data_IF_321444217178
#
_entry.id   IF_321444217178
#
_cell.length_a   1.000
_cell.length_b   1.000
_cell.length_c   1.000
_cell.angle_alpha   90.00
_cell.angle_beta   90.00
_cell.angle_gamma   90.00
#
_symmetry.space_group_name_H-M   'P 1'
#
loop_
_entity.id
_entity.type
_entity.pdbx_description
1 polymer ?
#
# COMPACT_ATOMS: atom_id res chain seq x y z
N UNK A 1 36.77 16.14 14.48
CA UNK A 1 35.76 15.87 14.56
C UNK A 1 35.80 14.91 13.84
N UNK A 2 36.00 13.67 14.19
CA UNK A 2 35.42 12.23 14.00
C UNK A 2 33.75 11.96 13.25
N UNK A 3 33.85 11.99 11.86
CA UNK A 3 32.41 11.84 11.82
C UNK A 3 31.92 10.08 12.07
N UNK A 4 30.90 9.80 12.34
CA UNK A 4 30.56 8.68 13.37
C UNK A 4 30.14 7.97 11.84
N UNK A 5 30.82 7.13 10.94
CA UNK A 5 30.69 6.57 9.85
C UNK A 5 29.74 5.25 10.77
N UNK A 6 28.45 4.95 10.39
CA UNK A 6 27.93 3.33 11.09
C UNK A 6 28.75 2.27 10.46
N UNK A 7 29.35 1.22 11.45
CA UNK A 7 30.02 0.31 11.19
C UNK A 7 29.03 -0.53 10.25
N UNK A 8 28.20 -0.89 10.19
CA UNK A 8 26.99 -1.85 9.27
C UNK A 8 27.25 -1.02 7.56
N UNK A 9 27.20 -2.01 6.79
CA UNK A 9 26.82 -1.55 5.38
C UNK A 9 25.32 -0.54 5.30
N UNK A 10 24.92 0.03 4.73
CA UNK A 10 23.51 0.46 4.58
C UNK A 10 22.65 -0.94 4.07
N UNK A 11 21.55 -0.32 4.37
CA UNK A 11 20.32 -1.85 3.50
C UNK A 11 20.74 -1.24 2.14
N UNK A 12 19.97 -2.93 1.44
CA UNK A 12 19.79 -2.72 0.05
C UNK A 12 19.03 -2.09 -0.04
N UNK A 13 19.00 -0.62 -1.20
CA UNK A 13 17.82 -0.22 -1.96
C UNK A 13 17.95 -0.49 -3.70
N UNK A 14 16.62 -0.85 -3.88
CA UNK A 14 16.18 -1.23 -5.25
C UNK A 14 15.11 0.02 -5.72
N UNK A 15 15.56 0.27 -7.10
CA UNK A 15 14.49 1.45 -7.41
C UNK A 15 14.67 1.03 -8.94
N UNK A 16 13.44 1.04 -9.44
CA UNK A 16 12.93 -0.04 -10.87
C UNK A 16 11.85 1.58 -11.75
N UNK A 17 12.64 1.39 -12.45
CA UNK A 17 12.38 2.67 -13.45
C UNK A 17 12.15 2.08 -14.96
N UNK A 18 10.89 2.32 -15.30
CA UNK A 18 9.94 2.54 -16.53
C UNK A 18 9.53 3.05 -17.46
N UNK A 19 9.77 3.22 -18.91
CA UNK A 19 8.42 4.17 -19.53
C UNK A 19 8.03 3.27 -20.31
N UNK A 20 6.49 3.80 -20.16
CA UNK A 20 6.13 3.25 -20.90
C UNK A 20 4.11 3.82 -21.15
N UNK A 21 4.04 4.01 -22.57
CA UNK A 21 2.83 4.27 -23.20
C UNK A 21 1.69 3.51 -22.58
N UNK A 22 0.29 4.81 -22.12
CA UNK A 22 -0.95 4.22 -21.71
C UNK A 22 -1.64 3.50 -22.79
N UNK A 23 -0.91 3.97 -24.25
CA UNK A 23 -1.48 2.88 -25.40
C UNK A 23 -0.93 1.52 -25.43
N UNK A 24 -0.17 1.36 -24.55
CA UNK A 24 0.86 -0.37 -24.79
C UNK A 24 -0.16 -1.20 -24.55
N UNK A 25 -0.68 -1.96 -25.76
CA UNK A 25 -1.79 -2.98 -24.99
C UNK A 25 -1.39 -4.15 -24.36
N UNK A 26 -0.03 -4.08 -23.69
CA UNK A 26 0.37 -5.12 -22.21
C UNK A 26 -0.21 -4.46 -21.14
N UNK A 27 -0.64 -2.63 -21.00
CA UNK A 27 -1.40 -2.58 -19.54
C UNK A 27 -0.96 -2.43 -18.62
N UNK A 28 0.33 -2.34 -18.29
CA UNK A 28 1.16 -2.83 -17.22
C UNK A 28 1.40 -1.54 -16.02
N UNK A 29 0.40 -1.10 -16.84
CA UNK A 29 -0.04 0.43 -15.58
C UNK A 29 -1.05 -0.13 -14.79
N UNK A 30 -2.18 -0.26 -15.50
CA UNK A 30 -3.36 -0.69 -14.95
C UNK A 30 -2.84 -2.20 -13.88
N UNK A 31 -2.03 -3.28 -14.22
CA UNK A 31 -1.80 -4.42 -13.95
C UNK A 31 -0.79 -3.53 -12.61
N UNK A 32 -0.07 -2.94 -12.89
CA UNK A 32 0.99 -2.46 -11.24
C UNK A 32 0.18 -2.06 -10.12
N UNK A 33 -1.00 -0.86 -10.75
CA UNK A 33 -2.09 -0.56 -9.40
C UNK A 33 -2.68 -1.12 -8.91
N UNK A 34 -3.49 -2.19 -10.08
CA UNK A 34 -4.71 -3.40 -9.04
C UNK A 34 -3.69 -4.42 -8.41
N UNK A 35 -2.88 -4.93 -8.72
CA UNK A 35 -1.79 -5.50 -8.14
C UNK A 35 -1.18 -5.20 -6.62
N UNK A 36 -1.07 -4.04 -6.24
CA UNK A 36 -1.10 -3.30 -5.01
C UNK A 36 -1.91 -3.00 -3.89
N UNK A 37 -3.06 -3.67 -3.01
CA UNK A 37 -4.01 -3.57 -2.85
C UNK A 37 -4.01 -2.62 -1.46
N UNK A 38 -2.62 -2.43 -0.72
CA UNK A 38 -2.69 -1.62 0.19
C UNK A 38 -2.15 -0.58 0.11
N UNK A 39 -2.83 0.51 -0.29
CA UNK A 39 -2.30 2.07 -0.23
C UNK A 39 -2.81 2.85 1.03
N UNK A 40 -1.49 3.74 1.65
CA UNK A 40 -1.84 4.69 2.64
C UNK A 40 -2.27 5.71 2.17
N UNK A 41 -1.73 6.35 1.56
CA UNK A 41 -1.05 7.80 0.80
C UNK A 41 -0.78 8.03 -0.75
N UNK A 42 -1.84 8.91 -1.35
CA UNK A 42 -1.88 9.05 -2.73
C UNK A 42 -1.42 10.91 -2.83
N UNK A 43 -0.30 10.93 -3.38
CA UNK A 43 0.05 12.62 -3.53
C UNK A 43 0.22 12.43 -4.97
N UNK A 44 -0.28 13.96 -5.55
CA UNK A 44 -0.15 14.11 -7.00
C UNK A 44 0.20 15.83 -6.94
N UNK A 45 1.36 15.85 -7.90
CA UNK A 45 1.94 16.98 -8.16
C UNK A 45 1.14 17.78 -9.41
N UNK A 46 0.82 18.65 -9.55
CA UNK A 46 0.36 19.61 -10.73
C UNK A 46 1.13 20.52 -11.09
N UNK A 47 1.48 20.92 -12.39
CA UNK A 47 3.18 21.81 -12.23
C UNK A 47 2.38 23.25 -12.84
N UNK A 48 0.71 23.51 -12.46
CA UNK A 48 -0.30 24.38 -13.04
C UNK A 48 -0.50 25.51 -12.00
N UNK A 49 -0.88 26.42 -11.41
CA UNK A 49 -1.87 26.38 -10.57
C UNK A 49 -3.17 26.80 -10.64
N UNK A 50 -4.09 25.80 -10.81
CA UNK A 50 -5.34 25.61 -10.68
C UNK A 50 -5.80 26.81 -10.14
N UNK A 51 -6.99 27.13 -11.04
CA UNK A 51 -7.82 28.53 -10.36
C UNK A 51 -8.64 28.09 -9.15
N UNK A 52 -8.96 28.46 -7.87
CA UNK A 52 -9.97 27.95 -6.99
C UNK A 52 -11.23 27.34 -7.43
N UNK A 53 -11.41 28.13 -8.15
CA UNK A 53 -13.04 26.89 -8.87
C UNK A 53 -12.59 25.65 -9.28
N UNK A 54 -11.24 25.50 -9.90
CA UNK A 54 -11.08 24.12 -10.51
C UNK A 54 -10.36 23.34 -9.19
N UNK A 55 -9.69 23.72 -8.73
CA UNK A 55 -9.33 23.21 -6.96
C UNK A 55 -10.46 22.44 -6.41
N UNK A 56 -11.08 23.43 -5.99
CA UNK A 56 -12.31 22.98 -5.29
C UNK A 56 -13.31 21.96 -6.28
N UNK A 57 -13.60 22.03 -7.63
CA UNK A 57 -14.22 21.33 -8.76
C UNK A 57 -13.53 19.56 -8.52
N UNK A 58 -12.45 19.72 -8.39
CA UNK A 58 -11.51 18.57 -8.11
C UNK A 58 -11.78 18.07 -7.05
N UNK A 59 -11.74 18.99 -5.90
CA UNK A 59 -11.74 18.23 -4.91
C UNK A 59 -12.78 17.68 -4.50
N UNK A 60 -14.19 18.29 -4.65
CA UNK A 60 -15.33 17.66 -4.76
C UNK A 60 -15.46 16.29 -5.52
N UNK A 61 -15.57 16.33 -6.87
CA UNK A 61 -15.23 15.05 -7.79
C UNK A 61 -14.40 13.90 -7.05
N UNK A 62 -13.23 14.24 -6.46
CA UNK A 62 -12.15 13.12 -5.57
C UNK A 62 -12.91 12.84 -4.51
N UNK A 63 -13.90 13.50 -3.77
CA UNK A 63 -14.70 13.20 -2.42
C UNK A 63 -15.61 12.49 -2.98
N UNK A 64 -16.35 12.60 -3.85
CA UNK A 64 -17.47 11.96 -4.66
C UNK A 64 -17.32 10.73 -4.81
N UNK A 65 -16.25 10.26 -5.51
CA UNK A 65 -15.45 9.33 -6.77
C UNK A 65 -14.55 8.43 -5.43
N UNK A 66 -14.03 8.82 -3.99
CA UNK A 66 -13.40 8.40 -3.75
C UNK A 66 -14.33 7.24 -2.18
N UNK A 67 -14.21 6.03 -2.16
CA UNK A 67 -14.62 4.97 -1.38
C UNK A 67 -14.61 4.98 0.18
N UNK A 68 -15.78 5.28 0.87
CA UNK A 68 -16.06 4.79 1.92
C UNK A 68 -14.62 3.60 2.65
N UNK A 69 -14.09 3.72 3.69
CA UNK A 69 -13.48 2.17 4.35
C UNK A 69 -13.96 2.36 5.94
N UNK A 70 -13.46 1.42 6.31
CA UNK A 70 -13.86 1.00 7.29
C UNK A 70 -13.00 0.36 8.64
N UNK A 71 -13.23 1.05 10.09
CA UNK A 71 -12.18 0.48 10.80
C UNK A 71 -12.90 -0.34 11.70
N UNK A 72 -12.94 -1.55 11.54
CA UNK A 72 -13.48 -2.86 13.08
C UNK A 72 -12.32 -3.04 13.86
N UNK A 73 -12.98 -3.70 14.67
CA UNK A 73 -12.52 -4.82 15.71
C UNK A 73 -13.15 -6.50 15.47
N UNK A 74 -12.50 -7.19 15.26
CA UNK A 74 -13.20 -8.40 14.33
C UNK A 74 -12.68 -9.64 14.77
N UNK A 75 -13.28 -10.38 15.52
CA UNK A 75 -12.91 -12.54 15.79
C UNK A 75 -12.71 -12.70 14.19
N UNK A 76 -11.62 -13.15 14.12
CA UNK A 76 -11.36 -14.04 12.71
C UNK A 76 -11.95 -15.34 12.06
N UNK A 77 -12.63 -15.31 12.86
CA UNK A 77 -14.15 -16.51 12.68
C UNK A 77 -15.02 -15.71 11.55
N UNK A 78 -15.18 -14.29 12.26
CA UNK A 78 -16.55 -13.52 11.56
C UNK A 78 -16.10 -13.32 9.82
N UNK A 79 -14.94 -14.00 9.64
CA UNK A 79 -14.45 -13.73 8.18
C UNK A 79 -14.61 -14.78 7.55
N UNK A 80 -15.03 -15.92 8.17
CA UNK A 80 -15.43 -18.03 7.70
C UNK A 80 -17.16 -17.23 7.50
N UNK A 81 -18.04 -16.31 8.24
CA UNK A 81 -19.34 -16.37 7.86
C UNK A 81 -19.87 -16.06 6.26
N UNK A 82 -21.39 -16.44 5.89
CA UNK A 82 -21.80 -16.62 4.64
C UNK A 82 -21.69 -15.44 4.10
N UNK A 83 -21.46 -14.05 4.46
CA UNK A 83 -22.05 -12.71 4.54
C UNK A 83 -20.59 -12.50 4.18
N UNK A 84 -19.26 -12.21 4.91
CA UNK A 84 -18.21 -11.97 4.61
C UNK A 84 -17.71 -12.60 3.39
N UNK A 85 -17.58 -14.03 3.92
CA UNK A 85 -17.15 -15.05 2.17
C UNK A 85 -17.78 -14.57 1.19
N UNK A 86 -18.61 -13.78 0.67
CA UNK A 86 -19.27 -13.40 0.10
C UNK A 86 -18.72 -12.11 -0.67
N UNK A 87 -18.31 -11.06 0.80
CA UNK A 87 -17.72 -9.81 0.42
C UNK A 87 -16.09 -9.87 -0.05
N UNK A 88 -15.93 -11.34 0.38
CA UNK A 88 -14.27 -11.49 0.20
C UNK A 88 -14.34 -11.92 -1.67
N UNK A 89 -15.26 -13.08 -1.93
CA UNK A 89 -15.38 -12.72 -3.10
C UNK A 89 -16.13 -11.31 -4.89
N UNK A 90 -16.34 -11.00 -3.83
CA UNK A 90 -16.62 -9.55 -4.38
C UNK A 90 -15.36 -8.42 -4.25
N UNK A 91 -14.66 -8.85 -4.06
CA UNK A 91 -13.30 -7.52 -3.72
C UNK A 91 -12.84 -7.29 -2.63
N UNK A 92 -13.63 -7.40 -1.75
CA UNK A 92 -13.10 -6.99 -0.04
C UNK A 92 -11.69 -7.34 -0.02
N UNK A 93 -11.11 -6.48 0.81
CA UNK A 93 -9.80 -5.80 1.28
C UNK A 93 -9.92 -5.65 2.47
N UNK A 94 -9.07 -6.89 3.33
CA UNK A 94 -8.52 -6.23 5.06
C UNK A 94 -7.05 -6.01 4.98
N UNK A 95 -7.02 -4.97 6.04
CA UNK A 95 -4.99 -4.84 6.22
C UNK A 95 -5.67 -4.87 7.87
N UNK A 96 -4.68 -5.59 8.64
CA UNK A 96 -4.47 -5.24 10.25
C UNK A 96 -4.39 -4.27 10.61
N UNK A 97 -4.51 -3.82 11.63
CA UNK A 97 -3.69 -2.26 12.25
C UNK A 97 -2.80 -2.31 13.16
N UNK A 98 -3.12 -3.76 14.02
CA UNK A 98 -2.04 -4.19 15.16
C UNK A 98 -0.54 -4.70 14.70
N UNK A 99 -0.15 -4.24 15.33
CA UNK A 99 1.74 -4.30 14.85
C UNK A 99 2.53 -4.42 14.00
N UNK A 100 3.99 -3.88 14.40
CA UNK A 100 4.27 -3.68 13.53
C UNK A 100 5.11 -5.31 13.09
N UNK A 101 4.96 -5.63 11.64
CA UNK A 101 5.34 -6.60 10.96
C UNK A 101 6.82 -7.30 11.77
N UNK A 102 7.57 -7.01 12.60
CA UNK A 102 8.86 -7.55 13.42
C UNK A 102 8.35 -7.58 14.58
N UNK A 103 7.11 -6.64 15.16
CA UNK A 103 7.25 -6.88 16.50
C UNK A 103 6.41 -7.77 17.25
N UNK A 104 5.08 -8.27 16.31
CA UNK A 104 4.17 -9.28 17.00
C UNK A 104 4.55 -10.48 16.11
N UNK A 105 4.30 -11.12 17.01
CA UNK A 105 4.25 -12.58 17.72
C UNK A 105 5.36 -14.37 16.72
N UNK A 106 6.10 -14.34 17.19
CA UNK A 106 6.68 -15.83 16.79
C UNK A 106 5.49 -17.03 17.35
N UNK A 107 5.34 -16.95 18.86
CA UNK A 107 4.72 -18.16 19.41
C UNK A 107 3.40 -18.51 18.76
N UNK A 108 2.77 -17.82 18.20
CA UNK A 108 1.16 -18.03 17.59
C UNK A 108 1.00 -19.46 16.69
N UNK A 109 2.25 -19.26 15.63
CA UNK A 109 2.25 -20.01 14.62
C UNK A 109 2.02 -22.11 14.78
N UNK A 110 2.93 -22.63 16.00
CA UNK A 110 3.50 -23.56 16.37
C UNK A 110 2.22 -24.22 17.19
N UNK A 111 1.14 -22.99 17.69
CA UNK A 111 0.16 -23.14 18.80
C UNK A 111 -1.45 -23.52 17.81
N UNK A 112 -1.08 -22.62 16.03
CA UNK A 112 -1.81 -22.62 15.51
C UNK A 112 -2.19 -23.98 14.26
N UNK A 113 -0.73 -24.80 14.63
CA UNK A 113 -0.86 -26.01 13.84
C UNK A 113 -1.23 -26.11 11.91
N UNK A 114 -0.70 -25.46 11.70
CA UNK A 114 -1.46 -24.53 10.27
C UNK A 114 -0.44 -24.77 9.28
N UNK A 115 -0.24 -25.50 8.25
CA UNK A 115 0.91 -25.09 7.44
C UNK A 115 1.03 -24.06 7.12
N UNK A 116 2.15 -23.32 7.18
CA UNK A 116 3.23 -22.06 6.81
C UNK A 116 4.38 -22.28 6.39
N UNK A 117 4.79 -20.89 5.27
CA UNK A 117 6.36 -21.11 4.92
C UNK A 117 7.05 -19.70 5.92
N UNK A 118 8.42 -20.10 6.21
CA UNK A 118 8.97 -19.29 6.90
C UNK A 118 9.49 -17.96 5.72
N UNK A 119 9.19 -17.10 7.01
CA UNK A 119 8.99 -15.90 6.23
C UNK A 119 10.49 -15.15 5.60
N UNK A 120 10.52 -14.96 4.26
CA UNK A 120 12.06 -14.64 3.74
C UNK A 120 12.56 -13.06 4.00
N UNK A 121 11.52 -12.33 4.97
CA UNK A 121 11.73 -11.06 5.30
C UNK A 121 12.69 -11.38 7.05
N UNK A 122 12.79 -12.17 7.35
CA UNK A 122 13.51 -12.45 8.79
C UNK A 122 14.60 -13.14 8.54
N UNK A 123 15.95 -12.80 9.02
CA UNK A 123 17.34 -13.11 8.58
C UNK A 123 17.43 -15.00 9.40
N UNK A 124 16.55 -15.14 10.80
CA UNK A 124 16.71 -15.97 11.62
C UNK A 124 15.77 -17.29 11.01
N UNK A 125 14.78 -16.33 9.95
CA UNK A 125 13.61 -17.72 9.79
C UNK A 125 12.64 -18.14 11.11
N UNK A 126 12.29 -17.41 11.55
CA UNK A 126 11.68 -17.48 13.16
C UNK A 126 9.73 -17.09 12.64
N UNK A 127 9.50 -16.15 11.30
CA UNK A 127 8.87 -15.82 11.27
C UNK A 127 7.98 -16.50 10.57
N UNK A 128 6.19 -17.07 10.21
CA UNK A 128 5.74 -17.84 9.34
C UNK A 128 4.99 -17.00 8.57
N UNK A 129 4.63 -17.43 7.59
CA UNK A 129 3.60 -16.62 6.72
C UNK A 129 2.28 -18.18 6.29
N UNK A 130 1.41 -18.10 6.85
CA UNK A 130 0.40 -18.57 6.38
C UNK A 130 -0.78 -18.02 5.34
N UNK A 131 -0.83 -18.74 4.45
CA UNK A 131 -1.68 -18.64 3.59
C UNK A 131 -2.63 -20.10 3.24
N UNK A 132 -3.92 -18.86 3.73
CA UNK A 132 -5.35 -19.44 3.78
C UNK A 132 -6.24 -18.85 2.36
N UNK A 133 -6.22 -19.93 1.06
CA UNK A 133 -7.33 -19.71 0.09
C UNK A 133 -8.62 -20.36 0.20
N UNK A 134 -9.52 -19.41 0.83
CA UNK A 134 -10.86 -19.46 1.23
C UNK A 134 -11.60 -19.87 0.05
N UNK A 135 -10.84 -20.28 -1.58
CA UNK A 135 -12.11 -20.31 -2.28
C UNK A 135 -11.92 -21.59 -3.09
N UNK A 136 -11.15 -22.65 -2.17
CA UNK A 136 -10.55 -24.05 -2.64
C UNK A 136 -11.31 -25.04 -2.07
N UNK A 137 -12.39 -26.16 -2.51
CA UNK A 137 -13.09 -26.85 -2.08
C UNK A 137 -13.19 -27.24 -1.07
N UNK A 138 -11.89 -27.53 -0.07
CA UNK A 138 -11.41 -27.67 1.14
C UNK A 138 -12.39 -26.78 2.37
N UNK A 139 -12.32 -25.45 1.69
CA UNK A 139 -12.73 -24.52 2.31
C UNK A 139 -14.23 -24.33 2.39
N UNK A 140 -15.29 -25.86 2.07
CA UNK A 140 -16.60 -25.49 2.01
C UNK A 140 -17.04 -25.77 3.89
N UNK A 141 -18.03 -25.21 4.22
CA UNK A 141 -18.19 -25.35 6.14
C UNK A 141 -18.47 -27.03 6.03
N UNK A 142 -18.01 -27.87 7.12
CA UNK A 142 -17.91 -28.92 7.30
C UNK A 142 -17.15 -30.11 6.82
N UNK A 143 -16.37 -29.44 6.35
CA UNK A 143 -15.30 -30.18 5.53
C UNK A 143 -13.71 -30.30 6.41
N UNK A 144 -13.09 -30.84 6.55
CA UNK A 144 -11.90 -30.98 7.96
C UNK A 144 -11.06 -29.76 7.68
N UNK A 145 -10.84 -29.27 6.23
CA UNK A 145 -10.01 -28.05 6.26
C UNK A 145 -10.60 -27.17 6.84
N UNK A 146 -11.59 -26.56 6.44
CA UNK A 146 -12.55 -25.02 6.84
C UNK A 146 -12.46 -25.64 8.69
N UNK A 147 -13.14 -27.02 9.17
CA UNK A 147 -13.41 -26.65 10.09
C UNK A 147 -12.07 -26.30 11.39
N UNK A 148 -11.31 -26.81 10.86
CA UNK A 148 -9.21 -26.40 11.41
C UNK A 148 -9.19 -25.33 11.47
N UNK A 149 -9.48 -24.37 10.64
CA UNK A 149 -9.14 -23.06 10.22
C UNK A 149 -10.09 -22.26 11.12
N UNK A 150 -11.19 -22.28 11.26
CA UNK A 150 -13.05 -21.92 11.83
C UNK A 150 -12.22 -22.03 13.41
N UNK A 151 -12.04 -23.57 14.03
CA UNK A 151 -11.60 -24.09 15.24
C UNK A 151 -10.14 -23.30 15.76
N UNK A 152 -8.96 -22.71 15.00
CA UNK A 152 -8.23 -22.28 15.65
C UNK A 152 -8.33 -20.58 15.12
N UNK A 153 -9.03 -20.21 14.58
CA UNK A 153 -10.29 -18.69 14.66
C UNK A 153 -10.48 -18.73 15.99
N UNK A 154 -11.49 -19.62 16.20
CA UNK A 154 -12.36 -19.58 17.95
C UNK A 154 -11.59 -20.01 19.19
N UNK A 155 -10.65 -20.42 18.83
CA UNK A 155 -9.96 -20.67 20.09
C UNK A 155 -8.33 -20.32 20.20
N UNK A 156 -7.15 -20.29 18.91
CA UNK A 156 -6.10 -19.97 19.09
C UNK A 156 -6.18 -18.53 18.86
N UNK A 157 -6.66 -17.76 18.04
CA UNK A 157 -7.05 -16.49 17.79
C UNK A 157 -8.05 -15.57 17.81
N UNK A 158 -8.27 -16.18 19.02
CA UNK A 158 -9.95 -16.04 19.33
C UNK A 158 -10.16 -14.17 19.63
N UNK A 159 -8.84 -13.68 20.04
CA UNK A 159 -8.65 -12.42 20.36
C UNK A 159 -9.12 -11.61 19.08
N UNK A 160 -10.41 -10.57 19.37
CA UNK A 160 -9.65 -9.58 18.07
C UNK A 160 -9.40 -8.90 17.61
N UNK A 161 -9.60 -9.01 15.96
CA UNK A 161 -8.34 -8.02 15.52
C UNK A 161 -8.73 -6.51 14.92
N UNK A 162 -8.22 -5.40 15.32
CA UNK A 162 -8.40 -4.32 14.77
C UNK A 162 -7.56 -4.00 13.70
N UNK A 163 -8.66 -3.83 12.33
CA UNK A 163 -8.68 -3.70 11.47
C UNK A 163 -9.51 -2.71 10.32
N UNK A 164 -8.90 -2.35 9.36
CA UNK A 164 -9.29 -1.89 8.02
C UNK A 164 -9.65 -2.41 6.60
N UNK A 165 -11.16 -2.34 6.29
CA UNK A 165 -11.76 -3.14 5.55
C UNK A 165 -11.76 -1.96 4.63
N UNK A 166 -11.87 -2.32 3.12
CA UNK A 166 -12.93 -1.75 1.90
C UNK A 166 -13.45 -2.75 1.13
N UNK A 167 -14.28 -2.40 0.26
CA UNK A 167 -14.87 -3.30 -0.54
C UNK A 167 -15.05 -2.61 -1.54
N UNK A 168 -14.67 -2.54 -3.04
CA UNK A 168 -14.58 -2.25 -4.52
C UNK A 168 -15.31 -3.20 -5.77
N UNK A 169 -16.40 -3.07 -6.29
CA UNK A 169 -16.85 -3.77 -7.49
C UNK A 169 -15.65 -3.88 -8.53
N UNK A 170 -15.98 -4.76 -9.32
CA UNK A 170 -14.63 -4.97 -10.61
C UNK A 170 -14.71 -3.67 -11.56
N UNK A 171 -15.36 -2.22 -11.41
CA UNK A 171 -15.37 -1.18 -12.08
C UNK A 171 -14.85 -0.47 -10.82
N UNK A 172 -14.74 -0.74 -9.74
CA UNK A 172 -13.72 0.54 -9.10
C UNK A 172 -14.48 1.28 -7.84
N UNK A 173 -15.91 0.55 -8.14
CA UNK A 173 -17.43 1.86 -7.20
C UNK A 173 -17.20 1.07 -5.94
N UNK A 174 -17.06 1.72 -4.77
CA UNK A 174 -17.26 1.46 -3.13
C UNK A 174 -18.38 0.36 -3.04
N UNK A 175 -18.46 -0.50 -2.59
CA UNK A 175 -19.20 -1.43 -1.93
C UNK A 175 -19.22 -1.13 -0.50
N UNK A 176 -20.77 -0.61 0.08
CA UNK A 176 -20.75 -0.87 1.29
C UNK A 176 -20.58 -2.33 2.15
N UNK A 177 -20.07 -1.98 3.36
CA UNK A 177 -19.94 -3.49 4.66
C UNK A 177 -20.96 -3.16 4.93
N UNK A 178 -21.46 -4.36 5.48
CA UNK A 178 -22.56 -4.95 6.70
C UNK A 178 -21.42 -5.50 8.11
N UNK A 179 -21.25 -4.94 9.27
CA UNK A 179 -21.09 -5.36 10.17
C UNK A 179 -21.81 -5.62 11.58
N UNK A 180 -21.55 -7.13 12.23
CA UNK A 180 -22.28 -6.79 13.41
C UNK A 180 -22.25 -5.88 14.06
N UNK A 181 -22.94 -6.01 14.93
CA UNK A 181 -23.12 -4.74 16.07
C UNK A 181 -21.59 -4.66 16.88
N UNK A 182 -21.74 -6.15 17.70
CA UNK A 182 -20.35 -6.70 18.50
C UNK A 182 -18.82 -6.11 17.37
N UNK A 183 -18.67 -5.73 16.36
CA UNK A 183 -17.16 -5.36 15.97
C UNK A 183 -17.09 -4.31 15.81
N UNK A 184 -18.05 -3.23 16.28
CA UNK A 184 -18.20 -1.38 16.65
C UNK A 184 -17.20 -1.19 15.15
N UNK A 185 -18.01 -1.23 13.86
CA UNK A 185 -17.54 -0.41 12.74
C UNK A 185 -17.49 0.61 12.82
N UNK A 186 -16.84 1.53 12.16
CA UNK A 186 -16.76 2.94 12.14
C UNK A 186 -15.91 3.35 10.73
N UNK A 187 -17.11 3.97 10.04
CA UNK A 187 -17.13 4.49 8.51
C UNK A 187 -15.92 5.47 8.61
N UNK A 188 -15.09 5.78 8.07
CA UNK A 188 -13.86 6.92 7.84
C UNK A 188 -13.78 7.13 6.26
N UNK A 189 -13.53 8.41 5.98
CA UNK A 189 -13.38 9.21 4.82
C UNK A 189 -11.73 8.91 4.81
N UNK A 190 -11.56 9.23 3.42
CA UNK A 190 -10.06 9.94 3.07
C UNK A 190 -9.66 11.66 3.50
N UNK A 191 -8.82 11.67 4.04
CA UNK A 191 -8.41 13.21 4.27
C UNK A 191 -7.79 13.78 2.84
N UNK A 192 -8.75 14.49 2.14
CA UNK A 192 -7.74 15.28 0.70
C UNK A 192 -7.63 17.13 1.09
N UNK A 193 -6.67 16.48 1.13
CA UNK A 193 -5.89 18.09 1.28
C UNK A 193 -5.10 18.42 -0.72
N UNK A 194 -5.42 20.07 -0.27
CA UNK A 194 -4.87 20.73 -1.51
C UNK A 194 -3.97 21.66 -1.28
N UNK A 195 -2.64 21.36 -1.11
CA UNK A 195 -1.67 22.48 -1.07
C UNK A 195 -0.92 23.21 -2.10
N UNK A 196 -1.04 24.73 -2.51
CA UNK A 196 -0.52 25.34 -3.31
C UNK A 196 1.41 25.17 -3.12
N UNK A 197 2.39 24.81 -4.32
CA UNK A 197 3.70 24.49 -3.83
C UNK A 197 4.62 26.37 -4.80
N UNK A 198 4.61 27.00 -3.65
CA UNK A 198 5.25 28.17 -4.42
C UNK A 198 6.77 28.60 -4.67
N UNK A 199 7.26 29.36 -5.41
CA UNK A 199 8.46 29.00 -5.29
C UNK A 199 9.48 27.59 -5.77
N UNK A 200 8.88 26.64 -6.43
CA UNK A 200 9.83 25.76 -6.96
C UNK A 200 10.29 25.46 -7.96
N UNK A 201 11.62 25.15 -8.66
CA UNK A 201 12.02 24.79 -9.59
C UNK A 201 11.77 23.17 -10.18
N UNK A 202 11.22 23.34 -10.93
CA UNK A 202 10.54 22.08 -11.44
C UNK A 202 11.69 21.11 -12.17
N UNK A 203 12.28 19.84 -12.15
CA UNK A 203 13.33 19.92 -13.18
C UNK A 203 12.81 19.60 -14.49
N UNK A 204 13.94 19.95 -15.70
CA UNK A 204 13.71 19.56 -16.94
C UNK A 204 13.37 18.04 -17.22
N UNK A 205 12.11 17.82 -17.76
CA UNK A 205 12.13 16.79 -18.29
C UNK A 205 12.31 16.02 -19.76
N UNK A 206 12.80 16.94 -20.12
CA UNK A 206 12.89 16.99 -21.53
C UNK A 206 13.66 15.69 -22.33
N UNK A 207 14.87 15.61 -21.50
CA UNK A 207 15.90 14.48 -21.59
C UNK A 207 14.81 12.94 -21.04
N UNK A 208 14.16 13.09 -20.21
CA UNK A 208 13.33 11.69 -19.97
C UNK A 208 12.57 11.27 -21.45
N UNK A 209 11.84 12.52 -21.93
CA UNK A 209 10.88 12.25 -23.22
C UNK A 209 11.39 11.80 -24.31
N UNK A 210 12.42 11.82 -24.52
CA UNK A 210 13.51 12.30 -26.06
C UNK A 210 14.74 11.23 -25.64
N UNK A 211 15.46 10.92 -25.07
CA UNK A 211 16.42 10.08 -24.52
C UNK A 211 15.81 9.10 -24.50
N UNK A 212 16.38 7.68 -25.28
CA UNK A 212 15.95 5.90 -25.07
C UNK A 212 16.01 5.45 -23.64
N UNK A 213 15.45 4.75 -22.77
CA UNK A 213 15.45 4.07 -21.39
C UNK A 213 16.81 3.53 -21.35
N UNK A 214 17.76 3.39 -22.14
CA UNK A 214 19.14 2.41 -21.75
C UNK A 214 20.39 3.19 -21.70
N UNK A 215 19.95 4.55 -22.21
CA UNK A 215 20.71 5.29 -22.02
C UNK A 215 21.34 5.96 -20.61
N UNK A 216 22.31 6.06 -20.13
CA UNK A 216 22.72 6.63 -18.68
C UNK A 216 22.71 8.16 -18.24
N UNK A 217 22.25 8.66 -19.19
CA UNK A 217 21.58 10.04 -18.66
C UNK A 217 20.22 10.19 -18.10
N UNK A 218 19.46 9.38 -19.45
CA UNK A 218 17.56 9.00 -18.97
C UNK A 218 17.61 8.76 -17.57
N UNK A 219 18.43 7.69 -17.14
CA UNK A 219 18.27 6.77 -16.25
C UNK A 219 18.85 7.87 -14.78
N UNK A 220 19.71 8.75 -15.08
CA UNK A 220 19.85 9.90 -14.01
C UNK A 220 19.39 10.90 -14.01
N UNK A 221 18.17 11.63 -15.28
CA UNK A 221 17.69 12.36 -15.19
C UNK A 221 16.15 11.75 -14.52
N UNK A 222 16.10 10.46 -15.06
CA UNK A 222 14.57 9.94 -13.45
C UNK A 222 14.79 10.23 -12.41
N UNK A 223 16.15 9.35 -11.76
CA UNK A 223 16.47 9.77 -10.74
C UNK A 223 16.55 11.26 -9.61
N UNK A 224 16.68 12.51 -10.34
CA UNK A 224 16.98 13.47 -10.25
C UNK A 224 15.57 13.81 -10.15
N UNK A 225 14.26 13.62 -10.92
CA UNK A 225 13.38 13.76 -10.55
C UNK A 225 12.39 13.09 -9.59
N UNK A 226 12.75 11.52 -9.45
CA UNK A 226 11.75 10.97 -7.97
C UNK A 226 13.05 11.82 -7.13
N UNK A 227 13.82 11.81 -6.87
CA UNK A 227 14.71 12.63 -5.86
C UNK A 227 14.06 14.06 -5.82
N UNK A 228 13.68 14.93 -6.32
CA UNK A 228 12.68 16.11 -6.60
C UNK A 228 11.41 16.02 -6.16
N UNK A 229 10.95 14.70 -6.77
CA UNK A 229 9.54 14.32 -6.00
C UNK A 229 9.65 14.08 -4.49
N UNK A 230 10.27 13.69 -4.05
CA UNK A 230 10.46 13.24 -2.62
C UNK A 230 11.02 14.31 -1.64
N UNK A 231 11.43 15.31 -2.39
CA UNK A 231 11.80 16.72 -1.71
C UNK A 231 10.27 17.57 -1.74
N UNK A 232 10.01 17.54 -2.70
CA UNK A 232 8.52 18.32 -3.19
C UNK A 232 6.83 17.79 -1.96
N UNK A 233 7.37 16.01 -1.75
CA UNK A 233 6.51 15.75 -0.82
C UNK A 233 6.50 15.93 0.66
N UNK A 234 8.01 15.97 0.95
CA UNK A 234 8.27 16.68 2.41
C UNK A 234 8.07 17.64 2.57
N UNK A 235 7.70 19.07 1.59
CA UNK A 235 8.04 20.34 1.97
C UNK A 235 9.10 20.70 1.97
N UNK A 236 10.54 20.07 1.58
CA UNK A 236 11.42 20.80 2.26
C UNK A 236 12.62 21.89 1.48
N UNK A 237 12.55 22.59 2.60
CA UNK A 237 13.70 23.94 1.99
C UNK A 237 14.77 23.94 1.64
N UNK A 238 15.20 23.01 0.66
CA UNK A 238 16.14 22.38 -0.32
C UNK A 238 15.25 22.96 -1.51
N UNK A 239 14.06 22.93 -1.94
CA UNK A 239 13.11 23.02 -3.16
C UNK A 239 13.70 24.68 -3.71
N UNK A 240 14.35 25.80 -2.90
CA UNK A 240 14.78 26.89 -3.70
C UNK A 240 15.95 26.86 -4.07
N UNK A 241 16.71 25.95 -3.70
CA UNK A 241 17.92 26.41 -4.29
C UNK A 241 18.30 25.11 -5.50
N UNK A 242 18.76 25.67 -6.67
CA UNK A 242 19.08 24.49 -7.23
C UNK A 242 20.35 24.35 -7.32
N UNK A 243 20.91 23.93 -6.00
CA UNK A 243 22.52 23.47 -5.44
C UNK A 243 22.74 22.54 -6.06
N UNK A 244 23.35 22.49 -7.15
CA UNK A 244 24.88 20.90 -7.15
C UNK A 244 25.11 19.88 -6.14
N UNK A 245 24.15 20.27 -4.86
CA UNK A 245 24.34 19.09 -3.49
C UNK A 245 23.92 17.64 -3.95
N UNK A 246 23.71 17.16 -5.19
CA UNK A 246 23.59 15.65 -5.70
C UNK A 246 24.37 14.96 -4.62
N UNK A 247 24.17 14.04 -3.76
CA UNK A 247 24.69 13.11 -2.95
C UNK A 247 25.66 12.31 -3.92
N UNK A 248 26.21 12.64 -4.20
CA UNK A 248 27.64 11.98 -4.74
C UNK A 248 27.82 11.19 -3.35
N UNK A 249 27.48 9.74 -3.87
CA UNK A 249 28.16 8.52 -2.94
C UNK A 249 29.64 8.63 -3.77
N UNK A 250 30.71 8.56 -2.56
CA UNK A 250 32.06 8.40 -3.30
C UNK A 250 31.95 6.85 -4.30
N UNK A 251 33.27 7.22 -5.06
CA UNK A 251 33.38 6.22 -5.99
C UNK A 251 34.29 5.12 -5.30
#
# INVERSE_FOLDING_TARGET
>A
MSTFFPKEAPPTAHLYMNHYSFNSPKQLHTRCITTHPFNHRIQVFLPTELSPAIQSALTEKLLSETSTYYHASIPLSLLLTSNFMQYIRNGMIALSVQGGIDTHDVDSYEQLGISGKPSSFHPDRQRFVVEIELNKPAMIPGKPGFERIKWCFENTLATPFSMLFASVDPQGISLPLQFPEAARATAMTFDIQSTPLNNIVIPDETPIRTIGKNDLRWRRSVTDLYEWIGLASMQSDRRATGSNAFFRLPD
#
